data_IF_929981371910
#
_entry.id   IF_929981371910
#
_cell.length_a   1.000
_cell.length_b   1.000
_cell.length_c   1.000
_cell.angle_alpha   90.00
_cell.angle_beta   90.00
_cell.angle_gamma   90.00
#
_symmetry.space_group_name_H-M   'P 1'
#
loop_
_entity.id
_entity.type
_entity.pdbx_description
1 polymer ?
#
# COMPACT_ATOMS: atom_id res chain seq x y z
N UNK A 1 14.28 21.39 -70.51
CA UNK A 1 12.70 22.37 -69.92
C UNK A 1 13.39 22.44 -68.45
N UNK A 2 14.04 23.46 -67.89
CA UNK A 2 14.18 24.19 -66.83
C UNK A 2 13.27 24.36 -66.43
N UNK A 3 13.13 24.25 -64.49
CA UNK A 3 11.79 24.63 -64.17
C UNK A 3 12.34 25.97 -63.13
N UNK A 4 11.38 27.25 -63.39
CA UNK A 4 11.92 28.18 -62.41
C UNK A 4 11.18 28.47 -61.56
N UNK A 5 12.65 29.57 -61.06
CA UNK A 5 12.79 29.56 -59.57
C UNK A 5 10.96 29.56 -58.64
N UNK A 6 10.17 30.12 -58.99
CA UNK A 6 8.86 30.21 -58.32
C UNK A 6 8.00 29.37 -58.90
N UNK A 7 8.25 28.06 -59.71
CA UNK A 7 7.68 26.63 -59.36
C UNK A 7 8.46 25.79 -58.11
N UNK A 8 9.28 26.02 -58.16
CA UNK A 8 10.14 24.99 -57.00
C UNK A 8 9.95 25.56 -55.90
N UNK A 9 9.49 27.07 -55.04
CA UNK A 9 9.10 27.48 -54.53
C UNK A 9 7.86 27.37 -54.11
N UNK A 10 7.09 27.03 -54.74
CA UNK A 10 5.68 26.93 -54.87
C UNK A 10 5.05 25.15 -54.69
N UNK A 11 6.09 24.69 -55.03
CA UNK A 11 6.33 23.28 -54.57
C UNK A 11 6.58 22.52 -53.26
N UNK A 12 7.14 23.78 -52.22
CA UNK A 12 8.26 23.44 -50.99
C UNK A 12 8.96 22.96 -51.00
N UNK A 13 9.72 22.95 -52.26
CA UNK A 13 10.83 21.90 -52.58
C UNK A 13 12.04 22.09 -51.56
N UNK A 14 11.91 23.24 -50.97
CA UNK A 14 13.00 23.88 -49.80
C UNK A 14 12.36 23.49 -48.56
N UNK A 15 10.99 23.22 -47.94
CA UNK A 15 10.50 22.61 -46.73
C UNK A 15 11.55 21.10 -46.58
N UNK A 16 12.24 21.12 -45.27
CA UNK A 16 12.52 19.51 -44.72
C UNK A 16 11.43 19.70 -44.15
N UNK A 17 11.53 18.07 -43.75
CA UNK A 17 10.41 17.23 -43.35
C UNK A 17 10.54 17.56 -42.12
N UNK A 18 10.03 18.00 -40.86
CA UNK A 18 10.32 17.93 -39.39
C UNK A 18 9.77 16.54 -39.03
N UNK A 19 11.33 16.53 -37.90
CA UNK A 19 11.63 15.12 -37.57
C UNK A 19 9.85 15.06 -36.29
N UNK A 20 9.11 13.73 -36.48
CA UNK A 20 8.29 13.35 -35.82
C UNK A 20 8.61 12.18 -35.17
N UNK A 21 8.56 12.04 -33.73
CA UNK A 21 9.14 10.98 -33.15
C UNK A 21 7.89 10.16 -33.72
N UNK A 22 8.16 8.45 -33.76
CA UNK A 22 7.21 7.19 -33.66
C UNK A 22 6.93 7.49 -32.02
N UNK A 23 5.61 7.01 -32.19
CA UNK A 23 4.89 6.92 -30.85
C UNK A 23 5.06 5.57 -30.19
N UNK A 24 6.34 5.70 -29.11
CA UNK A 24 6.88 4.84 -28.44
C UNK A 24 6.35 3.91 -27.67
N UNK A 25 5.71 2.96 -27.88
CA UNK A 25 5.44 1.97 -26.58
C UNK A 25 6.38 2.23 -25.10
N UNK A 26 6.93 2.88 -24.79
CA UNK A 26 7.65 2.86 -23.72
C UNK A 26 8.25 3.28 -22.59
N UNK A 27 7.27 4.34 -22.33
CA UNK A 27 7.05 4.90 -20.97
C UNK A 27 5.84 4.93 -20.53
N UNK A 28 5.14 3.64 -20.07
CA UNK A 28 4.26 3.64 -19.12
C UNK A 28 4.22 4.79 -18.23
N UNK A 29 2.94 5.10 -18.00
CA UNK A 29 3.09 6.61 -17.28
C UNK A 29 3.05 6.34 -15.67
N UNK A 30 2.84 5.38 -14.85
CA UNK A 30 4.23 4.68 -13.71
C UNK A 30 5.27 5.06 -14.15
N UNK A 31 6.16 4.92 -14.70
CA UNK A 31 7.76 4.93 -14.96
C UNK A 31 7.81 6.99 -14.95
N UNK A 32 6.68 7.44 -15.40
CA UNK A 32 7.13 9.04 -15.30
C UNK A 32 6.93 9.29 -14.00
N UNK A 33 5.70 9.05 -13.26
CA UNK A 33 5.59 9.13 -11.51
C UNK A 33 6.37 8.96 -11.27
N UNK A 34 7.07 7.60 -11.21
CA UNK A 34 8.30 6.97 -10.34
C UNK A 34 9.29 8.24 -10.49
N UNK A 35 9.69 8.46 -12.12
CA UNK A 35 10.59 9.84 -12.04
C UNK A 35 10.58 10.80 -11.39
N UNK A 36 9.22 11.42 -11.58
CA UNK A 36 8.97 12.68 -11.05
C UNK A 36 9.39 12.72 -9.36
N UNK A 37 8.48 12.00 -8.54
CA UNK A 37 8.86 11.39 -6.92
C UNK A 37 10.32 11.21 -6.50
N UNK A 38 11.10 10.59 -7.52
CA UNK A 38 12.71 10.55 -7.36
C UNK A 38 13.42 11.67 -7.14
N UNK A 39 13.00 12.44 -8.71
CA UNK A 39 13.54 14.27 -8.77
C UNK A 39 13.05 14.96 -7.79
N UNK A 40 11.76 15.08 -7.35
CA UNK A 40 11.36 16.12 -5.93
C UNK A 40 12.28 15.78 -4.96
N UNK A 41 11.78 14.57 -4.02
CA UNK A 41 11.29 13.98 -2.83
C UNK A 41 13.32 13.09 -2.58
N UNK A 42 13.74 12.41 -3.76
CA UNK A 42 14.77 11.35 -3.06
C UNK A 42 14.03 10.21 -3.37
N UNK A 43 12.75 9.62 -3.53
CA UNK A 43 12.59 8.92 -2.92
C UNK A 43 11.08 8.22 -3.90
N UNK A 44 10.43 7.34 -4.13
CA UNK A 44 9.23 6.91 -4.85
C UNK A 44 8.12 6.55 -3.45
N UNK A 45 7.37 7.31 -3.92
CA UNK A 45 5.90 7.42 -2.74
C UNK A 45 5.03 6.88 -3.31
N UNK A 46 5.18 6.04 -4.61
CA UNK A 46 3.97 5.38 -5.30
C UNK A 46 4.83 3.54 -4.73
N UNK A 47 6.08 3.54 -4.16
CA UNK A 47 6.63 1.79 -3.97
C UNK A 47 5.28 1.35 -2.93
N UNK A 48 4.36 0.33 -3.35
CA UNK A 48 3.80 -0.20 -2.50
C UNK A 48 4.52 -0.93 -1.43
N UNK A 49 4.01 -1.07 -0.48
CA UNK A 49 4.32 -1.73 0.86
C UNK A 49 5.23 -2.91 0.35
N UNK A 50 6.51 -3.46 0.74
CA UNK A 50 6.69 -5.05 0.15
C UNK A 50 6.49 -5.72 1.26
N UNK A 51 5.11 -6.24 0.55
CA UNK A 51 4.28 -7.65 1.80
C UNK A 51 5.17 -8.57 2.26
N UNK A 52 6.27 -8.70 1.25
CA UNK A 52 7.39 -9.85 2.01
C UNK A 52 7.74 -9.85 2.94
N UNK A 53 8.29 -8.51 3.09
CA UNK A 53 9.07 -8.00 4.22
C UNK A 53 8.38 -7.57 5.65
N UNK A 54 7.11 -7.37 5.49
CA UNK A 54 6.33 -7.61 6.80
C UNK A 54 6.04 -8.52 7.03
N UNK A 55 5.74 -9.91 6.84
CA UNK A 55 5.60 -10.98 6.73
C UNK A 55 7.05 -11.61 7.48
N UNK A 56 8.33 -11.43 6.89
CA UNK A 56 9.59 -11.80 7.42
C UNK A 56 9.69 -11.21 9.13
N UNK A 57 8.95 -9.68 9.43
CA UNK A 57 9.32 -9.30 10.79
C UNK A 57 8.42 -10.34 11.77
N UNK A 58 7.38 -10.21 10.92
CA UNK A 58 6.00 -11.13 12.03
C UNK A 58 6.65 -12.16 12.34
N UNK A 59 7.77 -13.12 11.27
CA UNK A 59 8.11 -14.57 11.37
C UNK A 59 8.93 -14.51 12.75
N UNK A 60 9.91 -13.20 13.02
CA UNK A 60 10.69 -13.35 14.15
C UNK A 60 10.07 -13.36 15.57
N UNK A 61 8.57 -13.47 15.50
CA UNK A 61 7.80 -13.33 16.71
C UNK A 61 7.92 -14.52 17.46
N UNK A 62 8.02 -15.06 18.35
CA UNK A 62 7.97 -16.45 19.04
C UNK A 62 6.23 -17.08 19.09
N UNK A 63 5.89 -18.02 18.71
CA UNK A 63 4.52 -18.42 19.13
C UNK A 63 3.90 -17.88 20.72
N UNK A 64 4.70 -18.29 21.21
CA UNK A 64 4.41 -17.81 22.93
C UNK A 64 4.60 -16.33 22.98
N UNK A 65 5.15 -15.20 22.25
CA UNK A 65 5.29 -13.80 22.56
C UNK A 65 3.81 -13.46 21.54
N UNK A 66 3.68 -14.44 20.82
CA UNK A 66 1.92 -13.73 20.19
C UNK A 66 0.83 -14.60 21.23
N UNK A 67 1.07 -15.79 21.59
CA UNK A 67 0.03 -15.78 22.86
C UNK A 67 -0.19 -15.07 23.71
N UNK A 68 0.85 -14.36 24.54
CA UNK A 68 1.14 -13.58 25.58
C UNK A 68 0.44 -12.09 25.34
N UNK A 69 0.76 -11.73 24.13
CA UNK A 69 0.31 -10.88 23.35
C UNK A 69 -1.46 -10.37 23.45
N UNK A 70 -1.64 -11.79 22.68
CA UNK A 70 -3.43 -11.88 22.74
C UNK A 70 -4.05 -11.85 23.99
N UNK A 71 -3.40 -12.63 25.24
CA UNK A 71 -3.70 -12.45 26.76
C UNK A 71 -3.97 -11.13 27.08
N UNK A 72 -2.97 -10.15 26.46
CA UNK A 72 -2.85 -8.87 27.01
C UNK A 72 -3.70 -7.76 26.85
N UNK A 73 -4.32 -8.33 25.56
CA UNK A 73 -5.05 -7.65 24.47
C UNK A 73 -6.59 -7.91 25.18
N UNK A 74 -6.86 -8.92 25.31
CA UNK A 74 -8.01 -9.60 26.10
C UNK A 74 -8.71 -8.78 26.92
N UNK A 75 -7.50 -8.76 28.26
CA UNK A 75 -7.13 -8.24 29.30
C UNK A 75 -7.50 -6.69 28.88
N UNK A 76 -6.89 -5.99 28.55
CA UNK A 76 -6.83 -4.38 28.06
C UNK A 76 -8.37 -4.00 27.40
N UNK A 77 -8.96 -4.74 26.55
CA UNK A 77 -10.41 -4.71 25.96
C UNK A 77 -11.39 -4.74 27.03
N UNK A 78 -10.98 -5.46 27.94
CA UNK A 78 -12.41 -5.99 29.16
C UNK A 78 -11.74 -4.90 29.75
N UNK A 79 -10.70 -4.19 30.25
CA UNK A 79 -10.20 -3.40 31.38
C UNK A 79 -10.75 -2.02 30.68
N UNK A 80 -10.82 -1.90 29.31
CA UNK A 80 -11.09 -0.33 28.97
C UNK A 80 -13.08 -0.56 28.63
N UNK A 81 -13.66 -1.74 28.79
CA UNK A 81 -14.99 -2.16 29.70
C UNK A 81 -15.30 -1.00 30.57
N UNK A 82 -15.05 -1.59 31.32
CA UNK A 82 -15.04 -1.67 33.30
C UNK A 82 -14.75 0.26 32.57
N UNK A 83 -13.73 0.68 32.59
CA UNK A 83 -13.27 2.21 32.41
C UNK A 83 -14.48 3.04 31.54
N UNK A 84 -15.32 2.46 30.59
CA UNK A 84 -16.24 2.77 29.66
C UNK A 84 -17.78 2.64 30.46
N UNK A 85 -17.42 1.07 31.55
CA UNK A 85 -19.00 1.63 32.15
C UNK A 85 -19.01 2.45 33.59
N UNK A 86 -17.87 2.76 33.78
CA UNK A 86 -17.26 3.60 35.00
C UNK A 86 -17.82 4.92 34.94
N UNK A 87 -17.63 5.57 33.36
CA UNK A 87 -17.89 6.67 32.31
C UNK A 87 -19.43 6.71 32.01
N UNK A 88 -20.00 5.57 32.05
CA UNK A 88 -21.77 5.40 32.09
C UNK A 88 -21.67 5.33 30.66
N UNK A 89 -20.22 5.02 29.57
CA UNK A 89 -20.60 4.95 28.13
C UNK A 89 -20.29 3.27 27.94
N UNK A 90 -20.43 2.58 29.07
CA UNK A 90 -19.62 0.74 28.58
C UNK A 90 -21.07 0.37 27.56
N UNK A 91 -21.99 1.15 27.45
CA UNK A 91 -23.41 0.23 26.58
C UNK A 91 -22.85 0.54 25.61
N UNK A 92 -22.52 1.63 25.05
CA UNK A 92 -22.11 2.16 23.40
C UNK A 92 -20.98 1.05 23.38
N UNK A 93 -19.81 0.47 24.00
CA UNK A 93 -18.96 -0.24 23.51
C UNK A 93 -18.93 -1.31 23.71
N UNK A 94 -19.80 -2.08 24.22
CA UNK A 94 -20.34 -3.38 25.02
C UNK A 94 -20.48 -4.71 23.63
N UNK A 95 -21.10 -4.19 22.47
CA UNK A 95 -21.12 -5.02 21.62
C UNK A 95 -19.90 -5.35 20.79
N UNK A 96 -19.18 -4.30 20.51
CA UNK A 96 -17.90 -4.16 19.33
C UNK A 96 -16.76 -5.00 20.75
N UNK A 97 -16.68 -4.72 21.58
CA UNK A 97 -15.51 -5.19 22.46
C UNK A 97 -15.85 -6.51 23.08
N UNK A 98 -17.24 -6.98 22.96
CA UNK A 98 -17.56 -8.52 23.25
C UNK A 98 -17.12 -9.31 21.73
N UNK A 99 -17.62 -8.38 20.92
CA UNK A 99 -17.05 -9.32 19.71
C UNK A 99 -15.61 -9.32 19.32
N UNK A 100 -15.02 -8.09 19.80
CA UNK A 100 -13.32 -7.86 19.83
C UNK A 100 -12.70 -9.62 20.85
N UNK A 101 -13.26 -9.29 21.77
CA UNK A 101 -12.66 -10.49 23.08
C UNK A 101 -12.99 -11.61 22.09
N UNK A 102 -14.29 -12.26 22.10
CA UNK A 102 -14.22 -13.63 21.25
C UNK A 102 -13.60 -13.70 19.59
N UNK A 103 -13.46 -12.80 19.37
CA UNK A 103 -12.43 -13.20 17.58
C UNK A 103 -10.75 -13.56 18.43
N UNK A 104 -10.26 -12.51 19.57
CA UNK A 104 -9.11 -12.96 20.13
C UNK A 104 -9.04 -14.20 20.66
N UNK A 105 -10.06 -14.49 21.16
CA UNK A 105 -10.38 -15.99 21.99
C UNK A 105 -10.25 -16.94 20.95
N UNK A 106 -10.64 -17.09 19.63
CA UNK A 106 -10.69 -18.03 18.78
C UNK A 106 -9.00 -18.03 18.01
N UNK A 107 -8.96 -16.94 18.02
CA UNK A 107 -7.28 -16.94 17.94
C UNK A 107 -5.87 -17.49 18.33
N UNK A 108 -6.56 -17.01 20.10
CA UNK A 108 -5.71 -17.92 20.76
C UNK A 108 -5.86 -19.80 21.36
N UNK A 109 -7.29 -19.70 21.26
CA UNK A 109 -7.24 -21.34 20.76
C UNK A 109 -7.10 -22.00 19.79
N UNK A 110 -6.42 -21.25 18.22
CA UNK A 110 -5.87 -22.10 17.53
C UNK A 110 -4.55 -22.37 17.99
N UNK A 111 -4.05 -21.22 18.40
CA UNK A 111 -2.27 -21.13 18.81
C UNK A 111 -2.02 -22.03 19.51
N UNK A 112 -3.44 -22.06 20.86
CA UNK A 112 -3.02 -23.48 21.97
C UNK A 112 -2.88 -24.52 20.97
N UNK A 113 -3.63 -25.23 20.11
CA UNK A 113 -3.91 -26.15 18.96
C UNK A 113 -2.73 -26.37 18.55
N UNK A 114 -2.53 -25.64 17.82
CA UNK A 114 -0.74 -25.22 17.08
C UNK A 114 0.36 -25.65 17.66
N UNK A 115 -0.12 -25.71 19.17
CA UNK A 115 1.28 -25.70 20.16
C UNK A 115 1.56 -27.15 20.79
N UNK A 116 0.05 -27.63 20.83
CA UNK A 116 -0.38 -28.84 21.10
C UNK A 116 0.18 -29.55 20.07
N UNK A 117 0.41 -29.70 18.99
CA UNK A 117 0.13 -30.82 17.77
C UNK A 117 2.30 -30.95 17.05
#
# INVERSE_FOLDING_TARGET
MQRTKSTIEQIGAYEREQFRPNPSKTRAPSKKNRLQNLMAFGEDLNKEPNIITIKSELSRISKEDLFNEILIEIKERKDFLDEMAELGEGKKYLADIQCQIALRLRELEKLDKDRAR
#
